data_IF_333234312268
#
_entry.id   IF_333234312268
#
_cell.length_a   1.000
_cell.length_b   1.000
_cell.length_c   1.000
_cell.angle_alpha   90.00
_cell.angle_beta   90.00
_cell.angle_gamma   90.00
#
_symmetry.space_group_name_H-M   'P 1'
#
loop_
_entity.id
_entity.type
_entity.pdbx_description
1 polymer ?
#
# COMPACT_ATOMS: atom_id res chain seq x y z
N UNK A 1 2.65 -0.81 19.99
CA UNK A 1 1.81 0.34 19.63
C UNK A 1 1.91 0.45 17.69
N UNK A 2 0.53 0.65 17.23
CA UNK A 2 0.50 0.57 15.77
C UNK A 2 -0.22 2.02 15.25
N UNK A 3 0.72 2.81 14.43
CA UNK A 3 0.33 4.21 14.38
C UNK A 3 -0.38 3.52 12.57
N UNK A 4 -1.20 4.49 12.13
CA UNK A 4 -1.77 4.73 11.02
C UNK A 4 -1.93 5.45 10.38
N UNK A 5 -1.67 5.81 9.21
CA UNK A 5 -1.48 6.91 8.28
C UNK A 5 -2.37 6.60 6.91
N UNK A 6 -3.08 8.07 6.59
CA UNK A 6 -4.00 7.47 5.07
C UNK A 6 -3.24 9.01 4.24
N UNK A 7 -3.26 8.32 2.80
CA UNK A 7 -3.02 9.55 2.09
C UNK A 7 -3.87 9.01 0.82
N UNK A 8 -4.65 9.62 0.15
CA UNK A 8 -4.93 10.06 -0.86
C UNK A 8 -3.83 10.55 -2.20
N UNK A 9 -4.14 9.92 -3.39
CA UNK A 9 -3.79 10.16 -4.48
C UNK A 9 -4.58 9.89 -5.40
N UNK A 10 -4.24 11.33 -6.78
CA UNK A 10 -4.57 11.30 -7.97
C UNK A 10 -3.51 11.83 -8.87
N UNK A 11 -3.55 13.02 -9.46
CA UNK A 11 -2.74 13.98 -10.01
C UNK A 11 -1.80 14.64 -8.64
N UNK A 12 -3.02 14.80 -7.83
CA UNK A 12 -1.72 15.55 -6.70
C UNK A 12 -2.11 14.62 -5.25
N UNK A 13 -1.64 14.93 -4.04
CA UNK A 13 -1.90 14.33 -3.30
C UNK A 13 -1.83 14.97 -1.99
N UNK A 14 -2.89 13.91 -1.11
CA UNK A 14 -3.76 14.05 0.11
C UNK A 14 -3.45 13.35 1.42
N UNK A 15 -2.42 13.63 2.40
CA UNK A 15 -2.41 13.28 3.32
C UNK A 15 -4.15 13.39 4.52
N UNK A 16 -4.78 12.35 4.75
CA UNK A 16 -5.85 12.37 5.11
C UNK A 16 -5.78 12.14 6.68
N UNK A 17 -4.78 11.21 7.13
CA UNK A 17 -4.69 10.43 8.78
C UNK A 17 -3.02 10.49 8.66
N UNK A 18 -2.33 10.87 9.70
CA UNK A 18 -1.19 11.12 9.91
C UNK A 18 -0.83 10.48 11.49
N UNK A 19 -0.19 9.41 11.70
CA UNK A 19 0.54 8.86 12.78
C UNK A 19 -0.89 8.77 14.10
N UNK A 20 -2.23 7.95 13.73
CA UNK A 20 -2.90 7.92 14.56
C UNK A 20 -3.10 6.46 15.14
N UNK A 21 -2.85 6.35 16.35
CA UNK A 21 -3.34 4.96 16.65
C UNK A 21 -4.76 4.20 16.22
N UNK A 22 -3.69 2.52 15.63
CA UNK A 22 -5.18 2.26 15.01
C UNK A 22 -6.41 2.16 15.89
N UNK A 23 -6.60 2.16 16.86
CA UNK A 23 -7.69 1.85 17.66
C UNK A 23 -8.37 3.47 18.01
N UNK A 24 -7.67 4.21 17.75
CA UNK A 24 -8.41 5.78 17.58
C UNK A 24 -8.65 6.27 16.04
N UNK A 25 -8.41 5.47 15.15
CA UNK A 25 -8.92 5.22 13.51
C UNK A 25 -10.26 5.47 13.09
N UNK A 26 -10.70 6.51 13.04
CA UNK A 26 -12.81 6.42 12.85
C UNK A 26 -12.67 5.89 11.53
N UNK A 27 -13.97 5.24 11.40
CA UNK A 27 -14.53 5.03 9.97
C UNK A 27 -14.59 5.95 8.77
N UNK A 28 -14.17 5.68 7.52
CA UNK A 28 -13.67 6.70 6.49
C UNK A 28 -15.59 6.90 5.77
N UNK A 29 -16.03 7.93 5.41
CA UNK A 29 -16.97 8.74 4.92
C UNK A 29 -17.35 8.52 3.82
N UNK A 30 -18.36 8.18 3.38
CA UNK A 30 -18.20 8.59 1.54
C UNK A 30 -17.68 10.19 1.23
N UNK A 31 -18.16 11.05 2.12
CA UNK A 31 -17.63 12.52 1.22
C UNK A 31 -15.73 12.80 1.64
N UNK A 32 -15.54 11.94 2.63
CA UNK A 32 -13.89 11.92 2.67
C UNK A 32 -13.48 11.37 1.24
N UNK A 33 -13.80 10.51 0.42
CA UNK A 33 -12.91 10.27 -1.01
C UNK A 33 -14.15 11.10 -2.07
N UNK A 34 -13.25 11.62 -2.97
CA UNK A 34 -13.79 11.97 -4.18
C UNK A 34 -12.97 11.60 -5.23
N UNK A 35 -13.01 10.43 -6.08
CA UNK A 35 -11.92 10.22 -7.21
C UNK A 35 -11.96 10.72 -7.89
N UNK A 36 -11.06 11.79 -8.18
CA UNK A 36 -11.22 12.64 -9.48
C UNK A 36 -9.85 12.43 -10.12
N UNK A 37 -10.08 12.58 -11.53
CA UNK A 37 -8.44 12.84 -12.82
C UNK A 37 -7.93 11.79 -13.05
N UNK A 38 -6.57 11.93 -12.97
CA UNK A 38 -5.68 11.18 -13.52
C UNK A 38 -4.89 10.18 -12.20
N UNK A 39 -4.22 9.49 -12.65
CA UNK A 39 -3.47 8.15 -11.76
C UNK A 39 -1.75 8.70 -11.98
N UNK A 40 -1.16 9.73 -10.54
CA UNK A 40 0.05 9.49 -10.51
C UNK A 40 0.49 8.83 -9.38
N UNK A 41 0.56 7.36 -9.51
CA UNK A 41 0.84 5.95 -8.60
C UNK A 41 2.30 6.46 -8.43
N UNK A 42 3.21 6.02 -9.28
CA UNK A 42 5.07 6.50 -9.29
C UNK A 42 5.11 7.01 -8.35
N UNK A 43 4.81 8.76 -8.85
CA UNK A 43 4.89 9.81 -7.53
C UNK A 43 4.37 9.64 -6.44
N UNK A 44 3.23 8.83 -5.90
CA UNK A 44 2.51 9.13 -4.83
C UNK A 44 3.50 7.69 -4.28
N UNK A 45 3.74 7.12 -4.77
CA UNK A 45 4.46 5.58 -3.87
C UNK A 45 5.80 6.32 -3.61
N UNK A 46 6.91 7.07 -4.68
CA UNK A 46 7.86 7.21 -4.71
C UNK A 46 8.06 8.04 -3.76
N UNK A 47 7.33 9.71 -3.64
CA UNK A 47 7.64 10.70 -2.03
C UNK A 47 6.97 9.45 -0.71
N UNK A 48 6.38 8.79 -1.32
CA UNK A 48 5.78 7.96 0.20
C UNK A 48 7.25 7.61 0.62
N UNK A 49 7.21 6.77 -0.12
CA UNK A 49 9.09 5.67 0.17
C UNK A 49 10.14 6.45 0.97
N UNK A 50 10.21 8.22 0.06
CA UNK A 50 10.82 9.18 0.21
C UNK A 50 11.25 9.54 1.57
N UNK A 51 9.79 9.71 2.07
CA UNK A 51 9.63 10.61 2.92
C UNK A 51 9.64 9.18 4.13
N UNK A 52 9.53 8.15 4.46
CA UNK A 52 9.54 7.46 5.43
C UNK A 52 11.28 6.82 5.83
N UNK A 53 11.87 6.77 4.83
CA UNK A 53 13.36 6.81 4.78
C UNK A 53 13.86 7.61 5.34
N UNK A 54 13.65 9.02 4.40
CA UNK A 54 14.50 10.51 5.35
C UNK A 54 14.39 10.67 6.80
N UNK A 55 12.62 10.04 7.23
CA UNK A 55 12.51 10.21 8.89
C UNK A 55 13.29 9.03 9.23
N UNK A 56 13.51 8.30 8.76
CA UNK A 56 14.03 6.69 9.41
C UNK A 56 15.88 7.19 9.77
N UNK A 57 16.11 8.02 8.50
CA UNK A 57 17.54 8.53 8.99
C UNK A 57 17.88 9.42 9.93
N UNK A 58 16.56 10.02 9.78
CA UNK A 58 16.87 11.47 11.06
C UNK A 58 16.82 10.44 12.48
N UNK A 59 15.87 9.64 12.50
CA UNK A 59 15.70 8.95 14.06
C UNK A 59 15.09 7.86 13.37
N UNK A 60 16.52 6.38 13.47
CA UNK A 60 16.60 5.00 13.32
C UNK A 60 15.58 5.24 14.70
N UNK A 61 14.77 5.32 15.71
CA UNK A 61 14.02 4.42 16.25
C UNK A 61 12.43 4.99 16.02
N UNK A 62 12.23 5.67 14.97
CA UNK A 62 10.92 6.32 15.08
C UNK A 62 9.97 5.31 14.15
N UNK A 63 10.14 3.62 14.00
CA UNK A 63 9.57 2.82 13.98
C UNK A 63 10.17 1.70 13.70
N UNK A 64 9.86 0.96 14.02
CA UNK A 64 10.34 -1.06 14.21
C UNK A 64 10.45 -1.29 12.45
N UNK A 65 9.05 -1.20 12.25
CA UNK A 65 8.79 -1.70 11.03
C UNK A 65 7.26 -1.07 10.63
N UNK A 66 7.96 -0.68 9.40
CA UNK A 66 6.74 0.01 8.02
C UNK A 66 6.07 -1.02 6.86
N UNK A 67 5.08 -1.18 7.05
CA UNK A 67 3.81 -1.62 5.80
C UNK A 67 3.36 -0.46 5.24
N UNK A 68 3.28 -0.09 3.32
CA UNK A 68 2.85 0.45 3.16
C UNK A 68 2.18 -0.30 2.05
N UNK A 69 0.73 -0.33 1.99
CA UNK A 69 -0.10 -0.80 1.47
C UNK A 69 -1.12 0.45 0.11
N UNK A 70 -0.81 0.12 -0.95
CA UNK A 70 -0.92 0.62 -2.03
C UNK A 70 -2.43 -0.22 -2.79
N UNK A 71 -3.80 0.61 -2.65
CA UNK A 71 -4.72 0.44 -3.30
C UNK A 71 -5.01 1.48 -4.14
N UNK A 72 -5.75 0.68 -5.67
CA UNK A 72 -5.71 1.57 -6.60
C UNK A 72 -6.32 0.73 -7.91
N UNK A 73 -7.68 1.21 -8.25
CA UNK A 73 -8.34 1.08 -9.64
C UNK A 73 -8.09 1.48 -10.88
N UNK A 74 -6.87 2.61 -10.89
CA UNK A 74 -6.48 3.07 -11.78
C UNK A 74 -5.32 2.53 -12.41
N UNK A 75 -4.57 2.32 -13.35
CA UNK A 75 -3.17 1.99 -14.05
C UNK A 75 -2.62 3.63 -13.84
N UNK A 76 -0.96 3.41 -13.87
CA UNK A 76 -0.27 4.64 -13.57
C UNK A 76 -0.27 5.68 -15.02
N UNK A 77 -0.03 6.67 -15.43
CA UNK A 77 -0.69 7.21 -16.60
C UNK A 77 -0.26 8.70 -16.08
N UNK A 78 0.37 9.36 -15.87
CA UNK A 78 0.80 10.68 -15.12
C UNK A 78 1.53 11.35 -14.46
N UNK A 79 2.25 10.28 -13.48
CA UNK A 79 4.00 10.32 -12.91
C UNK A 79 4.75 11.33 -13.68
N UNK A 80 5.70 12.18 -13.17
CA UNK A 80 6.65 13.11 -13.89
C UNK A 80 7.79 13.06 -13.24
N UNK A 81 8.17 12.51 -11.89
CA UNK A 81 8.98 12.71 -10.80
C UNK A 81 10.00 11.36 -11.30
N UNK A 82 8.62 10.37 -11.02
CA UNK A 82 8.90 8.60 -10.94
C UNK A 82 8.55 7.75 -11.98
N UNK A 83 9.61 7.13 -12.16
CA UNK A 83 9.10 5.65 -13.10
C UNK A 83 9.29 4.23 -12.68
N UNK A 84 8.95 3.29 -13.05
CA UNK A 84 8.65 2.18 -12.61
C UNK A 84 9.78 1.70 -11.96
N UNK A 85 11.20 1.74 -12.81
CA UNK A 85 12.66 1.46 -12.52
C UNK A 85 13.13 2.23 -11.10
N UNK A 86 13.09 3.44 -11.26
CA UNK A 86 13.60 4.49 -10.01
C UNK A 86 12.13 3.58 -8.80
N UNK A 87 10.93 3.70 -8.69
CA UNK A 87 10.02 2.70 -8.05
C UNK A 87 10.94 1.72 -7.84
N UNK A 88 10.83 1.01 -8.68
CA UNK A 88 11.57 -0.71 -8.50
C UNK A 88 12.95 -0.55 -7.79
N UNK A 89 13.81 0.06 -7.89
CA UNK A 89 15.07 1.17 -7.01
C UNK A 89 15.21 0.95 -5.59
N UNK A 90 14.08 1.58 -5.38
CA UNK A 90 13.38 2.41 -4.14
C UNK A 90 13.01 1.02 -3.24
N UNK A 91 12.24 0.35 -4.12
CA UNK A 91 11.48 -0.64 -3.12
C UNK A 91 12.60 -1.44 -2.56
N UNK A 92 13.56 -1.69 -3.11
CA UNK A 92 15.07 -2.96 -2.86
C UNK A 92 15.71 -1.95 -2.04
N UNK A 93 15.74 -0.95 -2.31
CA UNK A 93 16.31 -0.20 -1.10
C UNK A 93 15.68 -0.29 0.38
N UNK A 94 13.95 0.26 0.37
CA UNK A 94 13.29 -0.39 1.64
C UNK A 94 13.61 -1.46 2.55
N UNK A 95 13.98 -2.33 1.93
CA UNK A 95 14.30 -3.68 2.52
C UNK A 95 15.66 -3.22 3.78
N UNK A 96 16.25 -2.81 3.68
CA UNK A 96 17.31 -1.88 4.33
C UNK A 96 17.23 -1.94 5.79
N UNK A 97 15.45 -0.52 5.81
CA UNK A 97 14.60 -0.23 6.65
C UNK A 97 13.55 -1.15 7.27
N UNK A 98 13.23 -2.22 7.05
CA UNK A 98 12.17 -2.98 7.59
C UNK A 98 10.97 -1.97 7.03
N UNK A 99 10.68 -1.97 5.62
CA UNK A 99 9.89 -1.28 4.81
C UNK A 99 8.96 -2.28 3.52
N UNK A 100 7.78 -2.73 4.08
CA UNK A 100 7.24 -3.86 3.23
C UNK A 100 6.19 -2.71 2.43
N UNK A 101 6.11 -3.01 0.85
CA UNK A 101 5.17 -2.76 -0.16
C UNK A 101 4.09 -3.72 -0.17
N UNK A 102 3.17 -3.53 0.01
CA UNK A 102 1.59 -4.13 -0.51
C UNK A 102 0.89 -4.05 -1.84
N UNK A 103 0.18 -4.50 -2.75
CA UNK A 103 -0.39 -3.99 -3.78
C UNK A 103 -1.50 -4.78 -3.98
N UNK A 104 -2.46 -3.53 -3.90
CA UNK A 104 -4.38 -3.89 -3.96
C UNK A 104 -4.57 -3.15 -5.67
N UNK A 105 -4.83 -4.09 -6.53
CA UNK A 105 -5.61 -3.82 -7.84
C UNK A 105 -7.06 -3.67 -7.49
N UNK A 106 -8.03 -2.81 -8.04
CA UNK A 106 -9.28 -3.53 -8.10
C UNK A 106 -9.77 -3.82 -9.47
N UNK A 107 -9.83 -4.37 -10.58
CA UNK A 107 -10.35 -4.61 -11.72
C UNK A 107 -9.57 -4.59 -12.84
N UNK A 108 -8.02 -5.04 -12.22
CA UNK A 108 -6.84 -5.34 -12.45
C UNK A 108 -6.38 -6.02 -13.03
N UNK A 109 -5.05 -6.58 -13.36
CA UNK A 109 -4.06 -7.62 -13.45
C UNK A 109 -3.17 -6.83 -12.03
N UNK A 110 -3.33 -6.80 -10.42
CA UNK A 110 -2.56 -6.43 -9.49
C UNK A 110 -0.99 -7.01 -9.45
N UNK A 111 -1.03 -8.07 -9.82
CA UNK A 111 -0.13 -8.85 -9.96
C UNK A 111 1.08 -8.24 -10.88
N UNK A 112 0.53 -8.13 -12.27
CA UNK A 112 1.58 -7.71 -13.48
C UNK A 112 2.05 -6.05 -13.06
N UNK A 113 1.53 -5.51 -12.44
CA UNK A 113 1.34 -3.78 -12.24
C UNK A 113 2.23 -4.29 -11.33
N UNK A 114 2.44 -4.82 -9.83
CA UNK A 114 2.79 -5.26 -8.85
C UNK A 114 4.63 -5.36 -9.23
N UNK A 115 4.24 -6.28 -9.87
CA UNK A 115 6.15 -7.02 -10.80
C UNK A 115 6.95 -5.71 -11.52
N UNK A 116 5.91 -5.08 -11.94
CA UNK A 116 6.49 -3.89 -13.13
C UNK A 116 7.47 -2.74 -11.96
N UNK A 117 7.61 -2.90 -10.85
CA UNK A 117 7.76 -1.87 -9.96
C UNK A 117 8.21 -2.94 -8.67
N UNK A 118 8.66 -4.00 -9.12
CA UNK A 118 9.14 -5.13 -8.08
C UNK A 118 9.09 -5.23 -6.86
N UNK A 119 7.48 -5.18 -6.45
CA UNK A 119 6.53 -6.54 -5.72
C UNK A 119 6.23 -7.46 -6.19
N UNK A 120 6.77 -8.59 -5.48
CA UNK A 120 6.37 -10.28 -5.63
C UNK A 120 4.69 -10.48 -5.20
N UNK A 121 4.65 -11.12 -6.38
CA UNK A 121 2.98 -12.18 -6.25
C UNK A 121 2.30 -12.57 -4.88
N UNK A 122 3.32 -12.33 -3.70
CA UNK A 122 2.96 -12.84 -2.97
C UNK A 122 2.30 -11.49 -1.87
N UNK A 123 2.52 -10.28 -2.38
CA UNK A 123 2.42 -9.00 -1.98
C UNK A 123 1.55 -8.34 -2.59
N UNK A 124 0.87 -8.68 -3.43
CA UNK A 124 -0.08 -8.56 -4.50
C UNK A 124 -1.32 -9.18 -4.73
N UNK A 125 -2.50 -8.59 -4.73
CA UNK A 125 -3.86 -8.96 -4.48
C UNK A 125 -4.79 -8.17 -5.64
N UNK A 126 -5.66 -9.47 -6.41
CA UNK A 126 -6.19 -8.76 -7.67
C UNK A 126 -7.60 -8.77 -6.91
N UNK A 127 -8.58 -7.90 -6.69
CA UNK A 127 -9.76 -8.01 -5.98
C UNK A 127 -11.11 -7.31 -7.12
N UNK A 128 -12.00 -7.61 -7.07
CA UNK A 128 -13.27 -6.62 -7.78
C UNK A 128 -14.04 -5.77 -6.71
N UNK A 129 -14.97 -5.17 -7.71
CA UNK A 129 -15.28 -3.82 -7.05
C UNK A 129 -16.63 -4.33 -6.51
N UNK A 130 -17.11 -5.24 -6.30
CA UNK A 130 -18.44 -5.56 -4.91
C UNK A 130 -17.55 -5.09 -3.26
N UNK A 131 -18.73 -4.84 -2.39
CA UNK A 131 -18.52 -4.87 -1.17
C UNK A 131 -18.18 -5.97 -0.27
N UNK A 132 -18.51 -7.11 -1.19
CA UNK A 132 -18.17 -8.33 -0.29
C UNK A 132 -16.59 -8.53 -0.79
N UNK A 133 -16.26 -8.10 -1.78
CA UNK A 133 -14.87 -8.82 -2.29
C UNK A 133 -13.76 -7.19 -1.57
N UNK A 134 -14.13 -6.07 -1.71
CA UNK A 134 -13.60 -5.38 -1.25
C UNK A 134 -13.24 -5.85 0.43
N UNK A 135 -14.24 -5.92 1.16
CA UNK A 135 -14.43 -6.26 2.84
C UNK A 135 -13.09 -7.16 2.95
N UNK A 136 -13.16 -8.24 1.85
CA UNK A 136 -12.43 -9.47 2.22
C UNK A 136 -11.11 -9.27 1.75
N UNK A 137 -10.23 -8.50 0.60
CA UNK A 137 -9.36 -7.95 0.70
C UNK A 137 -8.94 -7.06 2.05
N UNK A 138 -9.60 -6.26 2.05
CA UNK A 138 -9.00 -5.47 3.52
C UNK A 138 -8.62 -6.55 4.83
N UNK A 139 -9.79 -7.17 4.75
CA UNK A 139 -9.76 -8.54 6.21
C UNK A 139 -8.25 -8.98 5.79
N UNK A 140 -8.01 -9.37 4.26
CA UNK A 140 -7.08 -10.49 4.54
C UNK A 140 -5.57 -9.88 4.44
N UNK A 141 -5.50 -8.61 4.34
CA UNK A 141 -4.70 -7.23 4.78
C UNK A 141 -4.46 -7.59 6.16
N UNK A 142 -4.96 -7.31 6.98
CA UNK A 142 -5.07 -7.40 8.43
C UNK A 142 -5.04 -8.54 8.55
N UNK A 143 -4.88 -9.89 8.41
CA UNK A 143 -4.70 -10.51 8.54
C UNK A 143 -3.26 -11.22 8.36
N UNK A 144 -2.54 -10.82 6.84
CA UNK A 144 -1.32 -10.55 6.84
C UNK A 144 -0.60 -9.92 7.41
N UNK A 145 -0.62 -8.81 7.76
CA UNK A 145 -0.19 -7.65 8.23
C UNK A 145 0.27 -8.06 10.11
N UNK A 146 -1.12 -8.86 10.45
CA UNK A 146 -0.90 -9.53 11.71
C UNK A 146 0.08 -10.79 11.77
N UNK A 147 0.05 -11.66 10.82
CA UNK A 147 1.21 -12.57 10.86
C UNK A 147 2.45 -11.73 10.87
N UNK A 148 2.67 -11.22 10.02
CA UNK A 148 4.01 -10.56 9.82
C UNK A 148 4.41 -9.92 11.44
N UNK A 149 3.52 -9.42 12.26
CA UNK A 149 3.83 -8.71 13.29
C UNK A 149 4.21 -9.63 14.17
N UNK A 150 3.47 -11.22 14.43
CA UNK A 150 3.19 -11.99 15.37
C UNK A 150 4.84 -12.99 14.85
N UNK A 151 4.80 -13.39 13.66
CA UNK A 151 5.97 -14.75 13.63
C UNK A 151 7.17 -13.81 12.94
N UNK A 152 6.84 -12.60 13.01
CA UNK A 152 8.26 -12.17 11.81
C UNK A 152 8.52 -12.62 10.69
N UNK A 153 7.34 -13.39 10.13
CA UNK A 153 7.41 -13.81 8.49
C UNK A 153 7.02 -12.65 7.64
N UNK A 154 7.56 -12.68 6.12
CA UNK A 154 7.74 -12.14 5.11
C UNK A 154 5.84 -12.06 4.91
N UNK A 155 5.49 -10.05 4.49
CA UNK A 155 4.00 -10.37 4.28
C UNK A 155 3.89 -11.38 2.99
N UNK A 156 2.54 -12.14 2.88
CA UNK A 156 2.14 -12.45 1.84
C UNK A 156 0.47 -12.91 1.78
N UNK A 157 -0.14 -12.66 1.01
CA UNK A 157 -1.43 -13.17 0.73
C UNK A 157 -1.73 -14.96 0.74
N UNK A 158 -2.47 -15.52 1.62
CA UNK A 158 -2.34 -16.70 1.31
C UNK A 158 -3.35 -17.34 0.20
N UNK A 159 -3.36 -17.97 -0.47
CA UNK A 159 -4.24 -18.70 -1.67
C UNK A 159 -5.85 -18.67 -0.69
N UNK A 160 -6.52 -19.27 -0.36
CA UNK A 160 -7.92 -18.77 0.39
C UNK A 160 -8.31 -17.24 0.14
N UNK A 161 -7.26 -16.33 1.07
CA UNK A 161 -7.37 -15.22 0.76
C UNK A 161 -7.64 -14.53 0.03
N UNK A 162 -6.49 -14.56 -2.01
CA UNK A 162 -6.61 -14.39 -2.95
C UNK A 162 -7.97 -14.98 -3.47
N UNK A 163 -8.65 -16.00 -3.42
CA UNK A 163 -9.88 -16.44 -4.07
C UNK A 163 -10.87 -15.67 -3.28
N UNK A 164 -11.06 -15.51 -2.17
CA UNK A 164 -12.24 -14.58 -1.48
C UNK A 164 -12.19 -13.04 -2.07
N UNK A 165 -11.03 -12.71 -2.15
CA UNK A 165 -11.25 -11.90 -3.06
C UNK A 165 -11.65 -11.56 -4.78
N UNK A 166 -12.08 -12.63 -5.26
CA UNK A 166 -12.42 -12.71 -6.59
C UNK A 166 -13.62 -13.40 -6.93
N UNK A 167 -14.38 -13.58 -5.79
CA UNK A 167 -15.65 -14.02 -5.77
C UNK A 167 -16.93 -13.73 -5.68
#
# INVERSE_FOLDING_TARGET
EILFSLKFFNHSEFLKIRNVRIEDVRPLKNEDMKPKGTTSLYDAIGNTIHYFITEKLKDSTCFDSLQIFISTDGLENTSKKYNSNSIKNMIEYCKHFNITLVYLGANQNAILEAAKIGITQDSALNYDETKETIDSAWRSVARGSKRTRTDGSAFQFLQAERVASQV
#
